data_IF_959085100876
#
_entry.id   IF_959085100876
#
_cell.length_a   1.000
_cell.length_b   1.000
_cell.length_c   1.000
_cell.angle_alpha   90.00
_cell.angle_beta   90.00
_cell.angle_gamma   90.00
#
_symmetry.space_group_name_H-M   'P 1'
#
loop_
_entity.id
_entity.type
_entity.pdbx_description
1 polymer ?
#
# COMPACT_ATOMS: atom_id res chain seq x y z
N UNK A 1 -2.87 -35.22 -13.46
CA UNK A 1 -3.28 -34.09 -12.36
C UNK A 1 -3.02 -33.04 -12.14
N UNK A 2 -3.92 -31.78 -12.53
CA UNK A 2 -3.40 -30.61 -12.89
C UNK A 2 -3.35 -29.75 -11.65
N UNK A 3 -1.92 -29.72 -11.38
CA UNK A 3 -1.42 -28.88 -9.97
C UNK A 3 -1.65 -27.40 -9.82
N UNK A 4 -3.05 -27.46 -9.58
CA UNK A 4 -3.59 -25.76 -9.24
C UNK A 4 -2.71 -24.45 -8.48
N UNK A 5 -2.04 -24.00 -9.87
CA UNK A 5 -0.78 -23.36 -9.05
C UNK A 5 -1.25 -22.08 -8.10
N UNK A 6 -1.73 -22.57 -6.63
CA UNK A 6 -1.56 -21.70 -5.69
C UNK A 6 -0.87 -20.72 -5.70
N UNK A 7 -1.65 -19.52 -5.45
CA UNK A 7 0.22 -18.87 -5.13
C UNK A 7 0.90 -18.83 -3.92
N UNK A 8 2.50 -18.47 -4.14
CA UNK A 8 2.77 -19.16 -3.45
C UNK A 8 3.17 -18.47 -1.79
N UNK A 9 2.28 -18.00 -1.74
CA UNK A 9 1.59 -17.24 -0.44
C UNK A 9 0.22 -16.00 -0.60
N UNK A 10 -0.04 -15.75 0.76
CA UNK A 10 -1.45 -15.31 1.16
C UNK A 10 -1.02 -14.60 2.12
N UNK A 11 -1.63 -13.24 1.97
CA UNK A 11 -1.68 -11.81 2.95
C UNK A 11 -3.62 -11.65 2.91
N UNK A 12 -3.80 -11.08 4.12
CA UNK A 12 -5.00 -10.02 4.37
C UNK A 12 -5.17 -8.90 3.57
N UNK A 13 -6.50 -8.77 2.99
CA UNK A 13 -6.49 -7.76 1.87
C UNK A 13 -6.44 -6.18 3.00
N UNK A 14 -6.33 -6.17 3.87
CA UNK A 14 -6.11 -4.74 4.43
C UNK A 14 -4.83 -4.89 4.81
N UNK A 15 -4.04 -6.16 4.74
CA UNK A 15 -2.35 -5.68 4.81
C UNK A 15 -1.82 -5.03 3.79
N UNK A 16 -2.60 -5.59 2.70
CA UNK A 16 -1.62 -4.73 0.92
C UNK A 16 -1.90 -3.28 1.61
N UNK A 17 -2.72 -2.69 1.92
CA UNK A 17 -2.92 -1.20 2.28
C UNK A 17 -1.68 -0.76 3.06
N UNK A 18 -1.21 -1.78 3.92
CA UNK A 18 -1.35 -0.62 5.36
C UNK A 18 0.39 -1.64 5.19
N UNK A 19 1.26 -3.14 4.99
CA UNK A 19 2.17 -3.59 5.43
C UNK A 19 2.69 -3.80 4.07
N UNK A 20 1.96 -4.37 3.12
CA UNK A 20 2.09 -5.52 2.07
C UNK A 20 1.98 -5.00 0.45
N UNK A 21 2.37 -3.27 0.60
CA UNK A 21 1.97 -2.46 -0.43
C UNK A 21 3.24 -2.83 -1.66
N UNK A 22 3.20 -2.15 -2.65
CA UNK A 22 3.93 -1.82 -3.75
C UNK A 22 5.29 -1.43 -3.22
N UNK A 23 6.70 -2.01 -3.17
CA UNK A 23 7.75 -1.93 -3.06
C UNK A 23 7.77 -2.60 -1.33
N UNK A 24 6.98 -3.18 -0.22
CA UNK A 24 7.77 -3.72 0.29
C UNK A 24 7.71 -5.22 0.30
N UNK A 25 9.09 -5.35 1.21
CA UNK A 25 9.54 -6.62 1.41
C UNK A 25 8.98 -7.48 2.12
N UNK A 26 8.25 -8.94 1.42
CA UNK A 26 7.69 -10.22 2.00
C UNK A 26 8.63 -11.51 1.88
N UNK A 27 8.12 -12.23 3.35
CA UNK A 27 8.89 -13.75 3.81
C UNK A 27 7.91 -14.36 2.96
N UNK A 28 7.56 -15.26 1.97
CA UNK A 28 7.23 -15.89 1.79
C UNK A 28 7.74 -17.58 2.23
N UNK A 29 6.88 -18.93 2.32
CA UNK A 29 7.40 -19.98 2.70
C UNK A 29 8.84 -20.46 1.55
N UNK A 30 8.97 -20.07 0.56
CA UNK A 30 9.97 -20.81 0.06
C UNK A 30 10.90 -19.86 -0.19
N UNK A 31 10.63 -18.41 -0.85
CA UNK A 31 11.62 -17.53 -0.73
C UNK A 31 11.25 -16.19 -0.19
N UNK A 32 11.93 -15.29 -0.25
CA UNK A 32 11.99 -13.54 -0.12
C UNK A 32 11.44 -12.92 -1.18
N UNK A 33 10.67 -11.93 -1.33
CA UNK A 33 10.13 -11.38 -2.19
C UNK A 33 9.85 -9.77 -2.08
N UNK A 34 10.29 -8.74 -2.79
CA UNK A 34 9.75 -7.56 -3.09
C UNK A 34 8.23 -7.50 -3.69
N UNK A 35 7.23 -6.69 -2.58
CA UNK A 35 5.80 -6.70 -3.75
C UNK A 35 5.59 -5.92 -5.27
N UNK A 36 5.48 -6.32 -6.47
CA UNK A 36 5.50 -5.31 -7.26
C UNK A 36 4.61 -3.87 -7.49
N UNK A 37 4.91 -3.54 -7.98
CA UNK A 37 4.39 -2.18 -8.87
C UNK A 37 3.06 -2.75 -9.62
N UNK A 38 2.13 -1.46 -9.60
CA UNK A 38 0.92 -2.00 -9.90
C UNK A 38 0.32 -2.61 -11.28
N UNK A 39 2.20 -1.93 -11.90
CA UNK A 39 2.45 -2.96 -13.41
C UNK A 39 1.88 -4.45 -13.36
N UNK A 40 2.28 -4.90 -12.34
CA UNK A 40 2.44 -6.27 -12.05
C UNK A 40 1.04 -6.46 -11.06
N UNK A 41 -0.18 -6.06 -10.90
CA UNK A 41 -1.50 -6.15 -10.40
C UNK A 41 -2.46 -6.29 -11.95
N UNK A 42 -3.65 -7.35 -11.14
CA UNK A 42 -4.85 -7.75 -12.01
C UNK A 42 -4.99 -6.44 -12.46
N UNK A 43 -5.63 -6.87 -13.98
CA UNK A 43 -6.08 -5.56 -14.91
C UNK A 43 -7.66 -4.71 -14.03
N UNK A 44 -7.53 -3.70 -14.27
CA UNK A 44 -8.61 -2.93 -13.77
C UNK A 44 -9.79 -3.72 -13.82
N UNK A 45 -10.02 -4.33 -15.27
CA UNK A 45 -11.40 -5.18 -15.34
C UNK A 45 -11.51 -6.10 -14.68
N UNK A 46 -10.73 -6.94 -13.69
CA UNK A 46 -10.78 -7.79 -12.36
C UNK A 46 -10.94 -7.50 -11.52
N UNK A 47 -11.15 -6.37 -11.20
CA UNK A 47 -10.49 -5.41 -10.21
C UNK A 47 -12.07 -4.80 -9.09
N UNK A 48 -12.50 -4.72 -8.25
CA UNK A 48 -13.84 -4.06 -7.79
C UNK A 48 -13.53 -2.43 -7.40
N UNK A 49 -13.74 -1.72 -8.53
CA UNK A 49 -13.94 -0.78 -8.37
C UNK A 49 -14.38 0.00 -7.32
N UNK A 50 -14.02 1.31 -6.37
CA UNK A 50 -14.13 1.97 -5.43
C UNK A 50 -14.65 2.88 -5.36
N UNK A 51 -16.22 3.44 -5.84
CA UNK A 51 -16.41 4.59 -6.11
C UNK A 51 -16.55 5.41 -4.63
N UNK A 52 -15.69 6.31 -4.43
CA UNK A 52 -15.52 7.39 -3.46
C UNK A 52 -15.49 8.90 -4.25
N UNK A 53 -16.21 9.75 -4.29
CA UNK A 53 -15.74 10.94 -5.15
C UNK A 53 -14.85 11.61 -4.40
N UNK A 54 -15.09 11.90 -3.17
CA UNK A 54 -14.18 13.16 -2.10
C UNK A 54 -13.34 11.81 -2.01
N UNK A 55 -12.73 11.15 -1.69
CA UNK A 55 -11.26 10.42 -1.53
C UNK A 55 -10.40 10.36 -2.80
N UNK A 56 -11.05 10.68 -4.23
CA UNK A 56 -10.27 9.74 -5.32
C UNK A 56 -9.98 12.19 -5.80
N UNK A 57 -10.82 13.09 -5.10
CA UNK A 57 -10.46 14.38 -5.70
C UNK A 57 -9.22 14.78 -4.25
N UNK A 58 -9.42 14.60 -2.94
CA UNK A 58 -8.36 14.49 -2.35
C UNK A 58 -7.11 13.76 -2.70
N UNK A 59 -7.21 12.90 -3.55
CA UNK A 59 -5.92 12.08 -3.92
C UNK A 59 -5.21 13.55 -5.18
N UNK A 60 -6.38 13.57 -6.31
CA UNK A 60 -6.29 14.20 -7.43
C UNK A 60 -4.91 15.63 -6.90
N UNK A 61 -5.88 16.31 -5.56
CA UNK A 61 -5.25 17.50 -5.02
C UNK A 61 -3.72 17.04 -4.83
N UNK A 62 -3.50 16.16 -3.98
CA UNK A 62 -2.23 15.46 -3.38
C UNK A 62 -1.05 15.60 -4.60
N UNK A 63 -1.83 14.87 -5.42
CA UNK A 63 -0.76 14.40 -6.64
C UNK A 63 -0.65 15.42 -7.57
N UNK A 64 -0.70 16.49 -7.30
CA UNK A 64 -0.37 18.12 -7.77
C UNK A 64 -1.50 18.03 -9.50
N UNK A 65 -2.79 17.66 -9.31
CA UNK A 65 -3.95 17.94 -10.36
C UNK A 65 -3.52 16.91 -11.72
N UNK A 66 -4.98 16.73 -12.30
CA UNK A 66 -4.70 16.26 -13.14
C UNK A 66 -6.13 15.20 -13.13
N UNK A 67 -5.89 13.96 -13.96
CA UNK A 67 -7.36 13.22 -14.22
C UNK A 67 -7.33 12.70 -12.28
N UNK A 68 -9.17 12.75 -12.56
CA UNK A 68 -9.46 11.74 -11.31
C UNK A 68 -9.35 10.74 -10.91
N UNK A 69 -8.42 9.98 -10.19
CA UNK A 69 -8.16 8.76 -9.64
C UNK A 69 -8.95 8.11 -9.59
N UNK A 70 -8.75 6.83 -10.46
CA UNK A 70 -9.90 5.45 -10.03
C UNK A 70 -9.45 4.81 -8.61
N UNK A 71 -10.00 4.53 -7.88
CA UNK A 71 -9.60 3.33 -7.03
C UNK A 71 -9.93 2.25 -6.92
N UNK A 72 -9.76 1.40 -6.46
CA UNK A 72 -9.75 -0.03 -6.47
C UNK A 72 -9.46 -1.00 -5.41
N UNK A 73 -10.39 -1.72 -4.83
CA UNK A 73 -10.56 -2.74 -3.89
C UNK A 73 -9.02 -3.57 -4.44
N UNK A 74 -8.07 -4.24 -3.25
CA UNK A 74 -6.91 -5.40 -3.48
C UNK A 74 -7.67 -6.48 -4.01
N UNK A 75 -7.02 -7.35 -5.00
CA UNK A 75 -7.57 -8.23 -5.33
C UNK A 75 -8.30 -9.21 -4.57
N UNK A 76 -9.42 -10.21 -4.61
CA UNK A 76 -9.86 -11.03 -4.01
C UNK A 76 -9.71 -12.00 -4.72
N UNK A 77 -9.74 -13.23 -3.94
CA UNK A 77 -9.57 -14.81 -4.85
C UNK A 77 -10.42 -14.80 -5.48
N UNK A 78 -10.63 -15.34 -6.87
CA UNK A 78 -11.71 -15.87 -7.92
C UNK A 78 -12.41 -17.17 -7.64
N UNK A 79 -13.45 -16.90 -7.72
CA UNK A 79 -14.65 -17.98 -7.50
C UNK A 79 -14.60 -18.80 -8.94
N UNK A 80 -13.96 -18.11 -10.29
CA UNK A 80 -14.29 -19.11 -10.88
C UNK A 80 -13.01 -20.29 -11.39
N UNK A 81 -13.05 -21.08 -11.87
CA UNK A 81 -12.47 -22.33 -11.59
C UNK A 81 -10.87 -22.30 -12.76
N UNK A 82 -9.79 -22.23 -12.13
CA UNK A 82 -8.62 -22.41 -12.99
C UNK A 82 -8.49 -20.84 -13.06
N UNK A 83 -8.88 -20.12 -12.59
CA UNK A 83 -8.45 -18.51 -12.86
C UNK A 83 -7.65 -17.87 -11.27
N UNK A 84 -6.32 -17.43 -11.51
CA UNK A 84 -5.54 -17.06 -10.41
C UNK A 84 -5.48 -15.78 -10.26
N UNK A 85 -6.07 -14.87 -9.65
CA UNK A 85 -6.29 -13.98 -9.21
C UNK A 85 -5.45 -13.42 -8.29
N UNK A 86 -3.87 -12.21 -8.34
CA UNK A 86 -2.70 -12.11 -7.12
C UNK A 86 -2.31 -11.10 -7.60
N UNK A 87 -1.36 -10.87 -6.59
CA UNK A 87 -0.49 -9.53 -6.80
C UNK A 87 0.79 -9.87 -7.04
N UNK A 88 1.71 -9.10 -8.55
CA UNK A 88 2.47 -10.10 -8.85
C UNK A 88 4.31 -9.72 -7.91
N UNK A 89 5.00 -10.65 -7.61
CA UNK A 89 5.90 -9.89 -6.61
C UNK A 89 7.47 -10.46 -7.71
N UNK A 90 8.46 -9.67 -7.28
CA UNK A 90 9.49 -10.54 -7.72
C UNK A 90 11.12 -10.61 -6.43
N UNK A 91 11.34 -11.51 -7.00
CA UNK A 91 12.04 -12.30 -5.70
C UNK A 91 13.46 -11.37 -5.34
N UNK A 92 13.43 -11.05 -4.35
CA UNK A 92 14.65 -10.15 -3.78
C UNK A 92 14.54 -10.24 -2.08
N UNK A 93 15.75 -10.19 -1.89
CA UNK A 93 17.21 -9.79 -2.63
C UNK A 93 17.57 -10.88 -3.46
N UNK A 94 18.99 -11.01 -4.13
CA UNK A 94 19.45 -11.19 -4.91
C UNK A 94 20.22 -12.12 -4.93
N UNK A 95 21.21 -11.54 -3.48
CA UNK A 95 21.55 -12.39 -2.59
C UNK A 95 21.72 -13.31 -1.87
N UNK A 96 22.20 -14.18 -1.50
CA UNK A 96 22.04 -15.36 -0.27
C UNK A 96 23.38 -15.37 0.27
N UNK A 97 22.70 -16.40 1.77
CA UNK A 97 23.99 -17.66 2.57
C UNK A 97 23.94 -18.43 2.16
N UNK A 98 24.57 -19.47 1.70
CA UNK A 98 24.56 -21.00 2.43
C UNK A 98 24.47 -21.70 3.33
N UNK A 99 23.28 -22.42 3.67
CA UNK A 99 23.09 -23.55 4.95
C UNK A 99 24.34 -24.02 4.77
N UNK A 100 25.35 -24.07 5.84
CA UNK A 100 26.69 -25.15 5.98
C UNK A 100 26.66 -25.30 7.26
N UNK A 101 26.54 -26.28 7.56
CA UNK A 101 27.07 -26.93 9.11
C UNK A 101 28.26 -26.25 9.51
N UNK A 102 28.56 -25.58 10.64
CA UNK A 102 29.80 -25.17 11.06
C UNK A 102 30.48 -26.59 10.79
N UNK A 103 32.07 -26.28 11.22
CA UNK A 103 32.88 -27.60 11.38
C UNK A 103 32.85 -28.13 12.56
N UNK A 104 32.96 -29.47 12.65
CA UNK A 104 32.90 -29.83 14.58
C UNK A 104 34.53 -29.32 15.57
N UNK A 105 33.98 -28.40 16.58
CA UNK A 105 34.85 -27.34 17.34
C UNK A 105 35.02 -25.83 16.73
N UNK A 106 34.53 -25.51 15.79
CA UNK A 106 34.73 -24.24 15.42
C UNK A 106 33.45 -23.29 16.37
N UNK A 107 33.56 -22.52 16.99
CA UNK A 107 32.37 -21.74 17.58
C UNK A 107 31.88 -20.56 16.78
N UNK A 108 32.84 -20.68 15.46
CA UNK A 108 32.30 -19.34 14.40
C UNK A 108 31.86 -19.70 13.23
N UNK A 109 30.49 -19.59 12.96
CA UNK A 109 29.88 -20.15 11.78
C UNK A 109 29.87 -19.07 10.22
N UNK A 110 31.07 -19.75 9.66
CA UNK A 110 31.22 -19.46 8.44
C UNK A 110 30.23 -19.90 7.49
N UNK A 111 30.08 -18.58 6.25
CA UNK A 111 28.53 -19.20 5.37
C UNK A 111 29.38 -18.49 4.23
N UNK A 112 29.22 -19.34 2.85
CA UNK A 112 29.42 -18.43 1.57
C UNK A 112 28.06 -18.02 1.74
N UNK A 113 28.81 -16.25 0.89
CA UNK A 113 27.62 -15.43 0.42
C UNK A 113 27.65 -15.69 -0.90
N UNK A 114 27.01 -15.97 -1.76
CA UNK A 114 26.31 -16.29 -3.34
C UNK A 114 25.17 -15.59 -3.68
N UNK A 115 25.49 -14.96 -5.28
CA UNK A 115 24.23 -14.54 -5.83
C UNK A 115 23.30 -15.44 -6.64
N UNK A 116 22.53 -15.05 -7.15
CA UNK A 116 21.45 -15.73 -7.32
C UNK A 116 21.71 -16.22 -8.77
N UNK A 117 22.66 -15.66 -9.22
CA UNK A 117 22.71 -16.03 -10.45
C UNK A 117 23.82 -17.61 -10.73
N UNK A 118 24.64 -17.57 -9.52
CA UNK A 118 25.54 -18.90 -9.16
C UNK A 118 24.37 -19.83 -8.80
N UNK A 119 23.35 -20.03 -8.63
CA UNK A 119 22.33 -20.78 -7.60
C UNK A 119 21.67 -21.90 -8.65
N UNK A 120 21.80 -23.21 -9.12
CA UNK A 120 21.09 -24.55 -9.37
C UNK A 120 19.64 -24.54 -8.94
N UNK A 121 18.73 -24.76 -9.40
CA UNK A 121 17.91 -24.96 -9.34
C UNK A 121 17.40 -24.75 -7.85
N UNK A 122 17.81 -23.40 -7.37
CA UNK A 122 17.56 -22.56 -6.02
C UNK A 122 18.62 -23.40 -5.21
N UNK A 123 19.46 -24.04 -4.92
CA UNK A 123 20.89 -24.85 -4.26
C UNK A 123 22.18 -24.02 -5.03
N UNK A 124 23.28 -23.86 -3.99
CA UNK A 124 24.47 -23.70 -4.22
C UNK A 124 25.60 -24.95 -3.68
N UNK A 125 26.21 -25.68 -5.02
CA UNK A 125 26.50 -27.15 -4.71
C UNK A 125 25.39 -28.12 -4.13
N UNK A 126 24.41 -28.00 -4.47
CA UNK A 126 23.36 -29.22 -3.59
C UNK A 126 22.96 -28.59 -2.53
N UNK A 127 23.53 -27.41 -1.77
CA UNK A 127 23.53 -27.03 -0.36
C UNK A 127 22.20 -25.97 -0.53
N UNK A 128 21.05 -26.72 0.32
CA UNK A 128 20.15 -24.88 0.58
C UNK A 128 20.98 -23.79 1.11
N UNK A 129 20.12 -22.81 0.57
CA UNK A 129 20.31 -21.10 0.54
C UNK A 129 19.65 -20.35 1.20
N UNK A 130 19.72 -19.68 2.07
CA UNK A 130 18.48 -18.59 2.39
C UNK A 130 18.80 -16.84 2.18
N UNK A 131 18.00 -16.18 1.17
CA UNK A 131 18.03 -15.03 0.84
C UNK A 131 18.69 -14.18 2.10
N UNK A 132 19.57 -13.27 1.58
CA UNK A 132 20.29 -11.98 2.74
C UNK A 132 19.19 -11.34 3.67
N UNK A 133 19.49 -10.92 4.85
CA UNK A 133 17.98 -10.00 5.27
C UNK A 133 18.63 -8.98 5.58
N UNK A 134 19.64 -8.77 4.94
CA UNK A 134 20.29 -7.13 4.38
C UNK A 134 20.41 -6.29 2.97
N UNK A 135 19.73 -5.19 3.04
CA UNK A 135 19.58 -5.08 1.89
C UNK A 135 20.25 -2.71 2.33
N UNK A 136 20.34 -2.76 0.90
CA UNK A 136 20.24 -1.00 0.95
C UNK A 136 19.44 -0.16 0.46
N UNK A 137 19.06 0.95 1.32
CA UNK A 137 17.58 1.55 0.91
C UNK A 137 18.38 3.50 1.21
N UNK A 138 17.38 3.95 0.19
CA UNK A 138 18.03 6.09 0.56
C UNK A 138 16.71 6.12 0.97
N UNK A 139 17.12 7.76 1.53
CA UNK A 139 15.98 8.56 1.93
C UNK A 139 15.03 9.15 1.14
N UNK A 140 15.11 8.69 -0.60
CA UNK A 140 13.77 8.78 -1.93
C UNK A 140 13.04 7.34 -1.49
N UNK A 141 13.24 6.54 -1.26
CA UNK A 141 12.76 4.98 -0.82
C UNK A 141 13.16 3.98 -2.16
N UNK A 142 14.31 4.55 -2.76
CA UNK A 142 15.04 3.55 -3.66
C UNK A 142 15.70 1.90 -2.61
N UNK A 143 15.74 1.24 -2.76
CA UNK A 143 15.55 -0.27 -2.44
C UNK A 143 16.87 -1.21 -3.14
N UNK A 144 18.08 -1.55 -2.62
CA UNK A 144 18.69 -2.87 -3.78
C UNK A 144 19.60 -3.51 -2.58
N UNK A 145 19.93 -4.49 -3.40
CA UNK A 145 21.04 -5.55 -2.86
C UNK A 145 22.11 -4.48 -2.78
N UNK A 146 23.07 -4.83 -1.49
CA UNK A 146 24.30 -4.36 -0.82
C UNK A 146 25.19 -4.83 -1.81
N UNK A 147 25.81 -4.01 -2.14
CA UNK A 147 26.85 -4.57 -3.31
C UNK A 147 28.53 -4.52 -2.50
N UNK A 148 28.30 -6.46 -2.17
CA UNK A 148 29.03 -7.10 -1.51
C UNK A 148 30.46 -6.93 -1.58
N UNK A 149 31.00 -6.83 -2.82
CA UNK A 149 32.38 -6.90 -3.16
C UNK A 149 32.90 -5.36 -2.89
N UNK A 150 32.40 -4.24 -3.13
CA UNK A 150 32.58 -2.68 -3.26
C UNK A 150 32.31 -2.82 -1.06
N UNK A 151 31.41 -3.22 -0.84
CA UNK A 151 31.52 -3.05 0.30
C UNK A 151 32.50 -3.52 1.16
N UNK A 152 33.29 -4.75 0.93
CA UNK A 152 34.43 -5.37 1.63
C UNK A 152 35.58 -4.73 1.38
N UNK A 153 35.53 -3.57 -0.33
CA UNK A 153 37.35 -3.70 -0.74
C UNK A 153 37.09 -2.45 -0.92
N UNK A 154 35.53 -1.69 -1.27
CA UNK A 154 35.86 -0.81 -2.03
C UNK A 154 35.57 0.09 -3.12
N UNK A 155 35.28 1.01 -3.77
CA UNK A 155 34.99 1.05 -5.33
C UNK A 155 36.17 0.50 -6.18
N UNK A 156 37.28 0.96 -5.89
CA UNK A 156 38.03 1.01 -6.38
C UNK A 156 38.76 -0.51 -7.29
N UNK A 157 38.04 -1.58 -6.25
CA UNK A 157 39.12 -2.86 -6.35
C UNK A 157 38.15 -3.81 -6.86
N UNK A 158 38.88 -4.94 -7.97
CA UNK A 158 38.15 -5.95 -8.74
C UNK A 158 37.82 -7.26 -8.18
N UNK A 159 38.48 -7.76 -7.16
CA UNK A 159 38.48 -8.95 -6.64
C UNK A 159 37.15 -9.86 -6.57
N UNK A 160 36.54 -10.65 -6.99
CA UNK A 160 35.61 -11.21 -7.45
C UNK A 160 35.29 -12.76 -6.86
N UNK A 161 36.56 -13.01 -5.57
CA UNK A 161 36.91 -14.34 -5.20
C UNK A 161 35.63 -14.71 -3.96
N UNK A 162 35.94 -15.92 -3.43
CA UNK A 162 34.59 -16.28 -2.91
C UNK A 162 34.30 -15.13 -1.47
N UNK A 163 32.63 -14.69 -1.10
CA UNK A 163 32.52 -14.05 0.00
C UNK A 163 32.28 -14.74 1.11
N UNK A 164 32.74 -14.40 2.07
CA UNK A 164 31.74 -15.09 3.13
C UNK A 164 31.35 -14.36 4.49
N UNK A 165 29.83 -14.90 5.03
CA UNK A 165 29.57 -14.22 6.22
C UNK A 165 29.20 -14.77 7.20
N UNK A 166 30.84 -14.54 8.14
CA UNK A 166 31.38 -15.16 9.39
C UNK A 166 30.62 -14.39 10.34
N UNK A 167 30.05 -15.20 11.51
CA UNK A 167 29.38 -15.25 12.47
C UNK A 167 29.83 -15.57 13.29
N UNK A 168 30.16 -14.33 14.61
CA UNK A 168 31.14 -14.86 15.98
C UNK A 168 30.53 -15.04 17.36
N UNK A 169 28.66 -15.24 16.91
CA UNK A 169 28.22 -14.67 17.99
C UNK A 169 26.73 -15.52 18.04
N UNK A 170 26.02 -15.72 19.09
CA UNK A 170 24.15 -16.61 18.98
C UNK A 170 23.25 -15.96 18.84
N UNK A 171 23.50 -14.07 19.05
CA UNK A 171 22.54 -13.53 18.98
C UNK A 171 22.18 -12.57 17.62
N UNK A 172 23.23 -13.13 16.46
CA UNK A 172 23.12 -12.72 15.38
C UNK A 172 23.06 -11.04 15.25
N UNK A 173 23.48 -10.24 15.86
CA UNK A 173 23.66 -9.26 16.14
C UNK A 173 24.45 -8.37 14.72
N UNK A 174 24.58 -7.51 14.33
CA UNK A 174 25.64 -6.81 13.35
C UNK A 174 26.64 -6.42 14.29
N UNK A 175 26.78 -6.65 14.90
CA UNK A 175 28.25 -6.51 15.72
C UNK A 175 29.49 -7.42 15.80
N UNK A 176 28.49 -8.83 15.69
CA UNK A 176 29.02 -10.32 15.20
C UNK A 176 29.18 -11.06 14.01
N UNK A 177 29.28 -9.97 12.96
CA UNK A 177 28.82 -10.59 11.73
C UNK A 177 29.93 -9.77 10.63
N UNK A 178 30.77 -10.07 10.36
CA UNK A 178 31.91 -9.93 9.28
C UNK A 178 32.16 -10.60 8.30
N UNK A 179 32.10 -9.62 7.30
CA UNK A 179 31.92 -10.16 5.71
C UNK A 179 33.43 -10.27 4.96
N UNK A 180 33.80 -11.68 4.81
CA UNK A 180 35.07 -11.88 4.25
C UNK A 180 35.34 -12.34 3.11
N UNK A 181 36.27 -11.78 2.27
CA UNK A 181 36.76 -12.67 1.10
C UNK A 181 37.46 -13.30 1.08
N UNK A 182 37.96 -14.44 0.34
CA UNK A 182 38.78 -15.54 0.30
C UNK A 182 40.36 -14.41 -0.16
N UNK A 183 40.64 -13.91 -0.25
CA UNK A 183 41.90 -12.55 -0.40
C UNK A 183 42.61 -12.47 0.49
N UNK A 184 41.76 -12.12 1.67
CA UNK A 184 41.69 -12.06 3.12
C UNK A 184 41.36 -10.67 3.70
N UNK A 185 40.64 -9.47 2.97
CA UNK A 185 40.12 -8.51 3.18
C UNK A 185 38.47 -9.10 3.67
N UNK A 186 38.65 -8.29 4.62
CA UNK A 186 37.09 -8.54 5.53
C UNK A 186 36.85 -7.45 6.32
N UNK A 187 35.62 -7.01 6.24
CA UNK A 187 35.04 -5.91 6.98
C UNK A 187 33.73 -6.18 7.78
N UNK A 188 33.69 -5.47 8.85
CA UNK A 188 32.23 -5.69 9.87
C UNK A 188 31.27 -5.13 9.31
N UNK A 189 30.14 -5.63 10.08
CA UNK A 189 28.70 -5.28 9.34
C UNK A 189 28.30 -3.84 10.40
N UNK A 190 28.69 -4.02 11.17
CA UNK A 190 28.61 -3.11 12.06
C UNK A 190 29.05 -1.52 11.11
N UNK A 191 29.92 -1.54 10.38
CA UNK A 191 30.24 -0.22 9.61
C UNK A 191 29.40 0.21 8.59
N UNK A 192 28.47 -1.06 7.98
CA UNK A 192 27.43 -0.71 7.07
C UNK A 192 26.34 0.22 7.92
N UNK A 193 26.30 0.45 9.15
CA UNK A 193 25.62 1.75 9.81
C UNK A 193 26.18 3.11 9.78
N UNK A 194 27.43 3.19 9.46
CA UNK A 194 27.88 4.64 9.74
C UNK A 194 27.59 5.36 8.43
N UNK A 195 26.44 6.21 7.93
CA UNK A 195 26.25 7.50 6.66
C UNK A 195 27.27 7.86 6.72
N UNK A 196 27.62 8.68 6.85
CA UNK A 196 28.39 9.30 6.90
C UNK A 196 29.78 8.49 6.25
N UNK A 197 30.34 7.98 6.61
CA UNK A 197 31.35 7.06 5.43
C UNK A 197 31.21 6.32 4.32
N UNK A 198 29.86 6.43 4.21
CA UNK A 198 29.04 5.80 2.87
C UNK A 198 29.43 4.86 2.65
N UNK A 199 29.23 3.33 3.40
CA UNK A 199 30.08 2.07 3.06
C UNK A 199 29.56 1.43 2.31
N UNK A 200 28.04 1.51 2.09
CA UNK A 200 27.05 1.28 0.87
C UNK A 200 27.37 1.98 -0.01
N UNK A 201 28.27 3.25 -0.66
CA UNK A 201 28.24 4.25 -2.02
C UNK A 201 26.67 5.06 -1.70
N UNK A 202 26.38 5.18 -3.10
CA UNK A 202 25.42 6.16 -3.40
C UNK A 202 24.39 5.44 -4.03
N UNK A 203 23.29 5.99 -3.91
CA UNK A 203 21.88 5.08 -4.62
C UNK A 203 22.15 5.34 -5.97
N UNK A 204 21.64 4.02 -6.63
CA UNK A 204 22.05 4.21 -8.52
C UNK A 204 20.21 3.93 -8.69
N UNK A 205 19.06 4.67 -7.97
CA UNK A 205 17.72 4.70 -8.08
C UNK A 205 17.09 3.49 -8.39
N UNK A 206 17.78 2.52 -7.98
CA UNK A 206 17.07 0.98 -8.54
C UNK A 206 15.75 1.03 -7.71
N UNK A 207 14.90 0.41 -8.37
CA UNK A 207 13.11 0.20 -7.57
C UNK A 207 13.30 -1.46 -8.37
N UNK A 208 13.23 -2.25 -7.17
CA UNK A 208 13.61 -3.69 -8.14
C UNK A 208 11.63 -3.90 -8.19
N UNK A 209 10.94 -3.64 -7.36
CA UNK A 209 9.69 -3.66 -7.25
C UNK A 209 8.60 -3.21 -8.70
N UNK A 210 9.31 -2.25 -9.70
CA UNK A 210 8.94 -2.08 -11.08
C UNK A 210 9.86 -2.87 -12.09
N UNK A 211 10.86 -3.88 -11.67
CA UNK A 211 11.60 -4.65 -12.80
C UNK A 211 12.80 -3.87 -13.30
N UNK A 212 13.35 -4.51 -13.93
CA UNK A 212 14.75 -4.50 -14.47
C UNK A 212 14.23 -3.40 -15.39
N UNK A 213 15.25 -2.05 -15.69
CA UNK A 213 15.25 -0.76 -16.24
C UNK A 213 14.46 0.09 -15.58
N UNK A 214 14.06 0.13 -14.82
CA UNK A 214 13.13 0.81 -13.90
C UNK A 214 13.89 1.86 -13.12
N UNK A 215 15.28 2.42 -13.57
CA UNK A 215 16.20 3.00 -12.66
C UNK A 215 15.64 4.61 -12.44
N UNK A 216 15.67 5.16 -11.97
CA UNK A 216 15.58 6.58 -12.12
C UNK A 216 17.32 7.32 -11.10
N UNK A 217 17.51 8.79 -11.74
CA UNK A 217 18.54 9.68 -11.37
C UNK A 217 18.35 9.28 -9.60
N UNK A 218 19.50 9.32 -8.96
CA UNK A 218 19.66 9.07 -7.22
C UNK A 218 21.15 9.57 -6.94
N UNK A 219 21.28 10.29 -6.05
CA UNK A 219 22.99 10.55 -5.26
C UNK A 219 22.45 10.16 -3.68
N UNK A 220 21.71 9.82 -3.49
CA UNK A 220 21.38 9.87 -1.82
C UNK A 220 22.47 8.89 -0.97
N UNK A 221 22.81 8.99 -0.13
CA UNK A 221 23.55 7.73 0.41
C UNK A 221 23.18 7.08 0.70
N UNK A 222 23.09 5.51 0.47
CA UNK A 222 22.65 4.20 1.09
C UNK A 222 22.74 4.21 2.51
N UNK A 223 22.12 3.56 3.52
CA UNK A 223 21.93 3.11 4.33
C UNK A 223 21.42 1.37 4.61
N UNK A 224 21.73 1.00 5.07
CA UNK A 224 21.55 -0.42 5.75
C UNK A 224 20.28 -0.74 6.38
N UNK A 225 19.32 -1.41 5.75
CA UNK A 225 18.14 -1.84 5.89
C UNK A 225 18.21 -3.44 6.16
N UNK A 226 17.53 -3.76 7.32
CA UNK A 226 16.76 -5.26 7.58
C UNK A 226 15.79 -5.90 6.95
N UNK A 227 15.58 -6.61 6.16
CA UNK A 227 14.78 -6.54 5.45
C UNK A 227 13.07 -6.97 6.21
N UNK A 228 13.21 -7.84 7.52
CA UNK A 228 12.59 -8.01 8.73
C UNK A 228 12.00 -6.88 9.33
N UNK A 229 13.22 -5.65 9.66
CA UNK A 229 12.92 -4.43 10.24
C UNK A 229 11.25 -3.75 10.35
N UNK A 230 10.79 -3.22 11.09
CA UNK A 230 9.38 -2.42 10.83
C UNK A 230 9.84 -1.15 10.42
N UNK A 231 10.69 -0.74 10.05
CA UNK A 231 11.00 0.40 9.51
C UNK A 231 11.49 0.26 7.88
N UNK A 232 11.38 -1.33 7.66
CA UNK A 232 11.48 -1.53 6.40
C UNK A 232 10.82 -0.78 5.08
N UNK A 233 8.89 -0.68 5.41
CA UNK A 233 8.10 -0.08 5.06
C UNK A 233 7.21 0.46 5.32
N UNK A 234 7.03 1.92 5.31
CA UNK A 234 5.56 2.67 5.60
C UNK A 234 5.02 3.11 4.16
N UNK A 235 3.48 2.85 4.31
CA UNK A 235 2.76 3.37 3.07
C UNK A 235 2.59 4.81 3.88
N UNK A 236 1.61 5.68 2.10
CA UNK A 236 1.65 6.61 2.65
C UNK A 236 -0.01 6.21 2.74
N UNK A 237 -1.09 6.50 3.83
CA UNK A 237 -2.39 5.90 3.95
C UNK A 237 -3.14 7.71 3.79
N UNK A 238 -4.11 7.21 2.54
CA UNK A 238 -5.34 8.35 2.89
C UNK A 238 -6.55 7.75 3.27
N UNK A 239 -7.57 8.28 3.91
CA UNK A 239 -8.49 7.83 4.23
C UNK A 239 -9.94 9.27 4.04
N UNK A 240 -10.86 8.55 4.14
CA UNK A 240 -12.34 9.70 4.27
C UNK A 240 -13.47 8.01 4.93
N UNK A 241 -14.11 8.96 5.24
CA UNK A 241 -15.29 8.16 5.85
C UNK A 241 -16.32 8.07 5.03
N UNK A 242 -16.18 6.94 3.93
CA UNK A 242 -17.38 6.32 3.23
C UNK A 242 -19.49 6.93 4.10
N UNK A 243 -19.36 7.92 3.57
CA UNK A 243 -20.88 8.14 4.00
C UNK A 243 -21.74 8.55 3.05
N UNK A 244 -22.47 7.76 2.66
CA UNK A 244 -23.88 8.14 1.95
C UNK A 244 -23.93 9.42 2.03
N UNK A 245 -23.68 9.73 0.37
CA UNK A 245 -23.99 11.12 0.19
C UNK A 245 -25.41 11.68 -0.35
N UNK A 246 -26.21 11.87 0.74
CA UNK A 246 -27.77 12.21 0.82
C UNK A 246 -27.72 13.55 0.09
N UNK A 247 -26.36 14.61 -0.27
CA UNK A 247 -26.55 15.47 -1.10
C UNK A 247 -26.01 15.12 -2.51
N UNK A 248 -25.05 14.63 -2.92
CA UNK A 248 -24.50 14.08 -3.98
C UNK A 248 -25.81 13.29 -4.79
N UNK A 249 -26.44 12.52 -4.29
CA UNK A 249 -27.73 11.73 -4.92
C UNK A 249 -28.82 12.62 -5.31
N UNK A 250 -28.86 14.03 -4.03
CA UNK A 250 -30.15 15.09 -4.62
C UNK A 250 -29.29 15.85 -5.43
N UNK A 251 -28.49 16.53 -5.58
CA UNK A 251 -27.41 17.22 -6.43
C UNK A 251 -27.49 16.57 -7.74
N UNK A 252 -27.20 15.52 -7.95
CA UNK A 252 -27.37 14.74 -9.40
C UNK A 252 -29.11 14.60 -9.95
N UNK A 253 -30.09 13.92 -8.78
CA UNK A 253 -31.60 14.31 -9.07
C UNK A 253 -31.80 15.77 -9.65
N UNK A 254 -31.55 16.55 -9.06
CA UNK A 254 -31.42 17.56 -9.30
C UNK A 254 -30.76 18.70 -10.25
N UNK A 255 -29.80 18.18 -11.15
CA UNK A 255 -28.67 18.16 -12.38
C UNK A 255 -29.65 17.49 -13.21
N UNK A 256 -30.35 16.45 -13.43
CA UNK A 256 -31.10 15.95 -14.24
C UNK A 256 -31.82 16.35 -14.86
N UNK A 257 -32.94 16.87 -13.66
CA UNK A 257 -34.28 17.63 -13.72
C UNK A 257 -34.15 19.39 -13.39
N UNK A 258 -32.57 19.89 -14.30
CA UNK A 258 -32.14 21.21 -13.88
C UNK A 258 -33.14 22.21 -14.95
N UNK A 259 -33.60 21.76 -16.39
CA UNK A 259 -34.51 22.32 -17.06
C UNK A 259 -35.73 23.06 -16.36
N UNK A 260 -36.59 21.74 -15.80
CA UNK A 260 -37.39 21.71 -15.00
C UNK A 260 -37.62 22.80 -13.41
N UNK A 261 -36.95 22.68 -12.87
CA UNK A 261 -36.63 22.81 -11.43
C UNK A 261 -35.53 24.29 -11.53
N UNK A 262 -35.28 24.73 -12.54
CA UNK A 262 -34.66 26.03 -12.65
C UNK A 262 -35.55 27.44 -12.23
N UNK A 263 -37.13 27.22 -12.43
CA UNK A 263 -37.79 28.18 -11.88
C UNK A 263 -38.52 27.96 -10.63
N UNK A 264 -38.22 26.94 -10.10
CA UNK A 264 -38.85 26.73 -8.30
C UNK A 264 -37.65 27.37 -7.72
N UNK A 265 -39.00 28.52 -6.77
CA UNK A 265 -38.05 29.62 -5.85
C UNK A 265 -38.79 29.36 -4.71
N UNK A 266 -39.40 28.54 -4.16
CA UNK A 266 -40.46 28.01 -3.27
C UNK A 266 -40.91 26.32 -3.33
N UNK A 267 -41.41 26.51 -1.76
CA UNK A 267 -42.30 25.20 -1.90
C UNK A 267 -43.55 24.76 -2.95
N UNK A 268 -44.50 25.84 -2.91
CA UNK A 268 -45.40 26.04 -4.16
C UNK A 268 -44.72 25.98 -5.45
N UNK A 269 -44.17 26.20 -5.75
CA UNK A 269 -43.44 25.90 -7.33
C UNK A 269 -42.63 24.61 -7.63
N UNK A 270 -42.15 23.85 -6.39
CA UNK A 270 -42.26 22.32 -6.08
C UNK A 270 -43.01 21.72 -6.35
N UNK A 271 -44.53 22.07 -5.33
CA UNK A 271 -45.49 20.99 -5.54
C UNK A 271 -46.24 21.29 -7.18
N UNK A 272 -46.00 21.97 -7.44
CA UNK A 272 -46.51 22.57 -9.08
C UNK A 272 -45.39 21.57 -10.02
N UNK A 273 -44.38 21.63 -10.06
CA UNK A 273 -43.14 21.18 -10.69
C UNK A 273 -43.51 19.32 -10.79
N UNK A 274 -43.86 18.95 -9.35
CA UNK A 274 -43.94 17.25 -8.99
C UNK A 274 -45.17 16.73 -9.38
N UNK A 275 -46.03 17.97 -10.27
CA UNK A 275 -46.96 17.34 -11.08
C UNK A 275 -46.89 16.37 -12.29
N UNK A 276 -45.47 16.89 -12.52
CA UNK A 276 -44.70 16.30 -14.08
C UNK A 276 -44.54 15.13 -13.82
N UNK A 277 -44.69 13.27 -14.05
CA UNK A 277 -44.51 12.63 -13.73
C UNK A 277 -43.24 11.89 -13.66
N UNK A 278 -41.88 12.52 -14.49
CA UNK A 278 -40.57 12.31 -14.42
C UNK A 278 -39.70 13.11 -13.08
N UNK A 279 -40.63 14.38 -12.76
CA UNK A 279 -39.95 14.84 -11.30
C UNK A 279 -40.52 14.38 -10.28
N UNK A 280 -41.82 13.69 -10.31
CA UNK A 280 -42.28 12.93 -9.21
C UNK A 280 -41.41 12.15 -8.61
N UNK A 281 -40.82 11.01 -9.76
CA UNK A 281 -40.31 9.86 -9.93
C UNK A 281 -39.12 9.89 -9.72
N UNK A 282 -37.87 11.47 -10.23
CA UNK A 282 -36.87 11.21 -9.69
C UNK A 282 -36.59 11.72 -8.73
N UNK A 283 -37.47 12.72 -8.03
CA UNK A 283 -37.23 13.42 -6.57
C UNK A 283 -37.74 12.49 -5.15
N UNK A 284 -38.80 11.62 -5.74
CA UNK A 284 -39.19 10.41 -4.67
C UNK A 284 -38.98 10.04 -3.81
N UNK A 285 -37.74 10.03 -3.95
CA UNK A 285 -36.46 9.52 -2.63
C UNK A 285 -36.15 10.57 -2.12
N UNK A 286 -36.53 12.09 -1.62
CA UNK A 286 -36.06 12.87 -1.15
C UNK A 286 -37.47 14.09 -0.23
N UNK A 287 -36.63 14.17 0.79
CA UNK A 287 -37.64 15.08 1.33
C UNK A 287 -37.62 16.81 0.47
N UNK A 288 -39.05 17.57 0.37
CA UNK A 288 -38.95 18.71 -0.18
C UNK A 288 -38.29 19.70 0.23
N UNK A 289 -38.05 19.42 1.48
CA UNK A 289 -36.99 20.98 2.18
C UNK A 289 -35.40 20.37 1.45
N UNK A 290 -35.55 19.10 1.79
CA UNK A 290 -33.48 18.78 0.42
C UNK A 290 -34.17 19.23 -0.55
N UNK A 291 -34.71 18.77 -1.32
CA UNK A 291 -34.76 19.81 -2.92
C UNK A 291 -34.34 20.80 -2.65
N UNK A 292 -35.13 21.23 -2.38
CA UNK A 292 -35.21 22.89 -2.16
C UNK A 292 -33.72 23.88 -1.74
N UNK A 293 -33.24 22.98 -0.89
CA UNK A 293 -31.74 23.50 -0.56
C UNK A 293 -31.07 22.81 -1.40
N UNK A 294 -31.03 22.01 -2.15
CA UNK A 294 -30.13 21.97 -3.45
C UNK A 294 -30.36 22.50 -4.82
N UNK A 295 -31.93 22.83 -4.70
CA UNK A 295 -31.91 23.66 -5.67
C UNK A 295 -31.16 25.01 -5.68
N UNK A 296 -31.40 25.79 -4.52
CA UNK A 296 -30.70 26.85 -4.11
C UNK A 296 -29.98 26.90 -4.06
N UNK A 297 -29.03 25.62 -4.05
CA UNK A 297 -27.28 25.75 -3.47
C UNK A 297 -26.85 25.85 -5.35
N UNK A 298 -27.80 25.33 -6.02
CA UNK A 298 -27.38 25.47 -7.23
C UNK A 298 -27.65 26.21 -8.06
N UNK A 299 -28.64 27.31 -7.72
CA UNK A 299 -29.06 28.41 -8.03
C UNK A 299 -27.64 29.37 -7.69
N UNK A 300 -26.80 29.25 -6.78
CA UNK A 300 -26.04 30.15 -6.22
C UNK A 300 -24.64 29.90 -6.58
N UNK A 301 -24.33 29.17 -7.89
CA UNK A 301 -23.68 28.57 -7.87
C UNK A 301 -22.67 28.06 -7.41
N UNK A 302 -21.68 26.81 -7.64
CA UNK A 302 -20.51 25.86 -6.93
C UNK A 302 -20.05 26.35 -6.05
N UNK A 303 -21.06 26.40 -4.31
CA UNK A 303 -20.30 26.47 -3.00
C UNK A 303 -18.68 25.56 -3.15
N UNK A 304 -17.86 26.54 -3.16
CA UNK A 304 -16.06 26.07 -2.48
C UNK A 304 -16.41 24.93 -1.72
N UNK A 305 -15.69 23.39 -2.68
CA UNK A 305 -15.12 22.39 -1.82
C UNK A 305 -15.38 22.27 -0.15
N UNK A 306 -16.35 21.75 0.23
CA UNK A 306 -15.97 21.79 1.80
C UNK A 306 -15.13 20.65 2.39
N UNK A 307 -14.34 20.95 3.10
CA UNK A 307 -13.29 20.28 3.41
C UNK A 307 -13.68 18.99 3.60
N UNK A 308 -13.13 17.77 3.27
CA UNK A 308 -14.01 16.51 3.85
C UNK A 308 -14.15 16.58 5.14
N UNK A 309 -13.25 16.21 6.07
CA UNK A 309 -14.02 16.89 7.54
C UNK A 309 -14.98 17.32 7.96
N UNK A 310 -15.38 19.00 7.45
CA UNK A 310 -16.54 18.91 8.01
C UNK A 310 -18.00 18.28 6.79
N UNK A 311 -17.91 17.70 5.66
CA UNK A 311 -18.78 16.80 5.61
C UNK A 311 -18.84 15.47 6.68
N UNK A 312 -17.69 14.72 6.87
CA UNK A 312 -18.05 14.09 8.15
C UNK A 312 -18.69 14.76 9.44
N UNK A 313 -18.17 15.17 9.77
CA UNK A 313 -18.69 16.09 10.85
C UNK A 313 -20.08 16.84 10.97
N UNK A 314 -20.62 17.23 9.72
CA UNK A 314 -22.04 17.43 9.42
C UNK A 314 -23.80 16.22 8.97
N UNK A 315 -22.62 15.44 8.54
CA UNK A 315 -23.08 14.22 8.40
C UNK A 315 -23.78 13.00 9.66
N UNK A 316 -22.40 13.31 10.50
CA UNK A 316 -22.42 12.84 12.10
C UNK A 316 -23.22 13.41 12.46
N UNK A 317 -23.33 15.08 12.55
CA UNK A 317 -24.24 15.83 13.70
C UNK A 317 -25.67 15.68 13.10
N UNK A 318 -25.98 15.54 11.85
CA UNK A 318 -27.42 15.74 11.32
C UNK A 318 -28.24 14.00 11.62
N UNK A 319 -27.28 13.40 12.14
CA UNK A 319 -28.35 11.87 12.36
C UNK A 319 -29.38 11.99 13.27
N UNK A 320 -30.35 11.25 13.31
CA UNK A 320 -31.54 11.27 14.37
C UNK A 320 -31.36 10.51 15.49
N UNK A 321 -31.76 11.32 16.76
CA UNK A 321 -31.86 10.62 18.22
C UNK A 321 -32.86 9.56 18.12
N UNK A 322 -31.89 8.64 18.77
CA UNK A 322 -32.49 6.62 18.58
C UNK A 322 -31.63 6.03 19.92
N UNK A 323 -32.41 5.56 20.76
CA UNK A 323 -32.60 4.36 22.16
C UNK A 323 -32.69 3.31 21.67
N UNK A 324 -32.51 2.04 21.50
CA UNK A 324 -33.25 0.83 21.58
C UNK A 324 -32.53 -0.18 20.50
N UNK A 325 -33.33 -0.90 19.51
CA UNK A 325 -33.04 -1.52 18.56
C UNK A 325 -32.24 -1.29 17.29
N UNK A 326 -30.87 -1.93 16.96
CA UNK A 326 -29.67 -1.42 15.52
C UNK A 326 -30.60 -1.74 15.28
N UNK A 327 -31.75 -1.12 14.04
CA UNK A 327 -32.33 -0.71 12.74
C UNK A 327 -31.88 -0.69 11.33
N UNK A 328 -30.68 -1.21 11.05
CA UNK A 328 -30.02 0.00 10.14
C UNK A 328 -30.77 0.55 8.66
N UNK A 329 -30.57 2.14 9.02
CA UNK A 329 -31.69 2.92 8.02
C UNK A 329 -31.04 2.76 6.40
N UNK A 330 -29.71 2.26 6.37
CA UNK A 330 -28.59 2.20 4.97
C UNK A 330 -27.94 1.25 5.70
N UNK A 331 -27.64 -0.15 4.57
CA UNK A 331 -26.55 -0.65 5.02
C UNK A 331 -25.59 -0.73 5.20
N UNK A 332 -24.69 0.60 4.51
CA UNK A 332 -23.24 0.77 4.53
C UNK A 332 -23.55 1.59 5.77
N UNK A 333 -24.33 2.97 6.20
CA UNK A 333 -23.69 3.77 7.35
C UNK A 333 -25.25 3.69 8.32
N UNK A 334 -24.67 3.12 9.20
CA UNK A 334 -25.82 3.62 10.59
C UNK A 334 -24.88 4.05 11.71
N UNK A 335 -25.93 5.36 11.93
CA UNK A 335 -25.34 6.47 13.27
C UNK A 335 -26.81 6.92 13.99
N UNK A 336 -26.56 7.03 15.30
CA UNK A 336 -27.75 7.38 16.32
C UNK A 336 -27.42 8.34 16.97
N UNK A 337 -27.83 9.43 17.18
CA UNK A 337 -27.09 10.46 18.18
C UNK A 337 -28.11 9.59 19.67
N UNK A 338 -27.25 9.20 20.81
CA UNK A 338 -28.09 9.00 22.18
C UNK A 338 -28.23 10.12 22.77
N UNK A 339 -29.89 10.04 23.40
CA UNK A 339 -29.96 10.76 24.17
C UNK A 339 -29.39 11.27 25.29
N UNK A 340 -28.99 13.00 25.96
CA UNK A 340 -28.46 13.16 26.93
C UNK A 340 -28.86 12.12 28.01
N UNK A 341 -30.38 11.55 28.90
CA UNK A 341 -30.03 11.17 29.78
C UNK A 341 -29.50 9.51 29.80
N UNK A 342 -28.94 9.16 28.77
CA UNK A 342 -28.32 7.68 28.61
C UNK A 342 -27.28 7.98 28.73
N UNK A 343 -26.73 9.10 27.45
CA UNK A 343 -25.13 9.01 27.41
C UNK A 343 -24.37 9.70 28.60
N UNK A 344 -25.31 10.62 29.30
CA UNK A 344 -24.63 10.68 30.83
C UNK A 344 -24.68 9.88 31.74
N UNK A 345 -25.29 9.12 31.73
CA UNK A 345 -25.09 7.42 32.72
C UNK A 345 -24.37 6.18 32.22
N UNK A 346 -23.77 6.41 30.98
CA UNK A 346 -22.88 5.36 30.62
C UNK A 346 -21.88 5.39 31.18
N UNK A 347 -21.61 5.01 32.54
CA UNK A 347 -20.69 4.60 33.47
C UNK A 347 -19.37 3.79 32.48
#
# INVERSE_FOLDING_TARGET
>A
MNTRAKGHGQIRRSQVITTYGPGALIDLPKHSAIVGGLDKWPSESKLEEIDEPRLSRKLQMVLGGGSLPRLYAPPAPSNVPGEVIGIGGWRFPEWFVVLEAPAAGERQRSRRLVHRKELERGRFEGKDVVATRFVRACPKGHVDDIDWYAFVHGPENNCRRQLWLDESGTSGDLSDLTVRCECGQKRGMAEAKDIGAKPLGTCQGTRPWLGRHANESCDQPNRLLIRTASNAYFPQVMSVLSLPDRGGEIENAVSELWDDLQIVNDSTGLEFMKQKPKVAEGLAPFSDDEVIKAIEQRKRGPISERPVKQVELEALMAVPEGFGDDIPIDPDFHARRLPDRVWRRSD
#
